data_IF_778758286385
#
_entry.id   IF_778758286385
#
_cell.length_a   1.000
_cell.length_b   1.000
_cell.length_c   1.000
_cell.angle_alpha   90.00
_cell.angle_beta   90.00
_cell.angle_gamma   90.00
#
_symmetry.space_group_name_H-M   'P 1'
#
loop_
_entity.id
_entity.type
_entity.pdbx_description
1 polymer ?
#
# COMPACT_ATOMS: atom_id res chain seq x y z
N UNK A 1 -13.92 -0.19 -1.96
CA UNK A 1 -13.29 0.26 -2.00
C UNK A 1 -12.58 -0.56 -2.00
N UNK A 2 -11.24 -1.23 -2.47
CA UNK A 2 -10.36 -2.28 -2.03
C UNK A 2 -9.22 -1.66 -1.39
N UNK A 3 -8.83 -2.23 0.29
CA UNK A 3 -7.68 -2.07 0.70
C UNK A 3 -6.44 -3.15 0.55
N UNK A 4 -5.61 -2.64 -0.16
CA UNK A 4 -4.39 -4.14 -0.46
C UNK A 4 -3.26 -3.57 0.82
N UNK A 5 -2.47 -4.53 1.59
CA UNK A 5 -1.47 -3.80 1.94
C UNK A 5 -0.16 -5.07 1.60
N UNK A 6 0.58 -4.12 0.68
CA UNK A 6 1.71 -4.63 0.23
C UNK A 6 2.56 -5.03 1.65
N UNK A 7 3.10 -6.45 1.60
CA UNK A 7 3.72 -6.61 3.31
C UNK A 7 4.67 -8.34 3.24
N UNK A 8 5.78 -7.56 3.50
CA UNK A 8 7.25 -8.05 4.11
C UNK A 8 7.20 -8.97 4.82
N UNK A 9 6.38 -9.31 5.78
CA UNK A 9 6.52 -10.44 7.11
C UNK A 9 7.70 -10.44 7.60
N UNK A 10 7.75 -9.00 8.32
CA UNK A 10 9.28 -8.43 8.88
C UNK A 10 9.02 -8.30 10.46
N UNK A 11 7.92 -8.51 10.44
CA UNK A 11 7.28 -8.40 12.45
C UNK A 11 6.24 -9.50 12.84
N UNK A 12 6.33 -9.23 13.91
CA UNK A 12 5.79 -10.59 14.54
C UNK A 12 4.11 -10.29 14.27
N UNK A 13 3.74 -11.64 13.79
CA UNK A 13 2.38 -11.53 13.42
C UNK A 13 1.12 -11.27 14.20
N UNK A 14 1.38 -11.33 15.15
CA UNK A 14 0.19 -11.23 16.46
C UNK A 14 0.23 -9.49 16.86
N UNK A 15 1.25 -8.80 16.67
CA UNK A 15 1.44 -7.67 16.87
C UNK A 15 1.41 -6.33 15.55
N UNK A 16 1.43 -7.10 14.43
CA UNK A 16 1.02 -6.92 13.03
C UNK A 16 -0.15 -6.24 13.08
N UNK A 17 -0.52 -5.04 13.02
CA UNK A 17 -1.71 -4.09 12.54
C UNK A 17 -2.43 -4.48 10.94
N UNK A 18 -1.38 -4.78 10.07
CA UNK A 18 -2.14 -5.29 8.30
C UNK A 18 -2.55 -6.62 8.54
N UNK A 19 -1.82 -7.96 9.54
CA UNK A 19 -2.80 -9.06 9.87
C UNK A 19 -3.40 -9.17 10.32
N UNK A 20 -3.49 -8.01 11.25
CA UNK A 20 -5.12 -7.84 12.42
C UNK A 20 -6.35 -7.25 11.34
N UNK A 21 -5.89 -6.67 10.27
CA UNK A 21 -6.94 -6.17 9.39
C UNK A 21 -7.35 -6.95 8.41
N UNK A 22 -6.13 -7.59 7.70
CA UNK A 22 -7.06 -9.14 6.94
C UNK A 22 -7.86 -10.17 8.10
N UNK A 23 -7.54 -10.15 8.94
CA UNK A 23 -8.47 -11.04 9.85
C UNK A 23 -9.85 -10.50 10.05
N UNK A 24 -9.82 -9.16 10.04
CA UNK A 24 -11.16 -8.64 9.90
C UNK A 24 -11.94 -8.28 8.56
N UNK A 25 -11.48 -8.41 7.72
CA UNK A 25 -11.74 -8.54 6.52
C UNK A 25 -11.59 -7.08 5.80
N UNK A 26 -11.11 -6.32 6.72
CA UNK A 26 -11.22 -4.72 6.34
C UNK A 26 -9.48 -4.57 5.12
N UNK A 27 -8.85 -5.42 4.71
CA UNK A 27 -7.60 -5.28 3.95
C UNK A 27 -7.17 -6.80 3.72
N UNK A 28 -6.75 -6.68 2.52
CA UNK A 28 -6.29 -7.88 1.98
C UNK A 28 -4.42 -8.04 1.82
N UNK A 29 -4.26 -8.67 2.03
CA UNK A 29 -2.37 -9.05 2.16
C UNK A 29 -1.64 -9.43 1.03
N UNK A 30 -0.58 -8.53 0.43
CA UNK A 30 -0.25 -8.74 -0.73
C UNK A 30 1.22 -8.83 -0.45
N UNK A 31 1.98 -10.28 -1.04
CA UNK A 31 3.70 -10.57 -1.01
C UNK A 31 4.12 -10.24 -1.65
N UNK A 32 3.74 -10.43 -3.06
CA UNK A 32 4.39 -10.32 -4.26
C UNK A 32 3.94 -8.46 -4.81
N UNK A 33 4.81 -7.72 -5.00
CA UNK A 33 4.62 -6.79 -5.91
C UNK A 33 3.35 -7.28 -7.10
N UNK A 34 3.61 -8.28 -7.88
CA UNK A 34 2.83 -8.55 -9.44
C UNK A 34 1.60 -8.97 -9.67
N UNK A 35 1.25 -8.49 -7.58
CA UNK A 35 -0.35 -8.76 -7.33
C UNK A 35 -0.96 -7.85 -7.06
N UNK A 36 -0.30 -6.58 -7.00
CA UNK A 36 -0.48 -5.34 -6.82
C UNK A 36 -1.47 -4.60 -8.37
N UNK A 37 -2.29 -4.38 -8.25
CA UNK A 37 -3.13 -3.04 -9.60
C UNK A 37 -2.39 -2.43 -9.91
N UNK A 38 -2.04 -2.59 -11.51
CA UNK A 38 -1.05 -1.39 -12.06
C UNK A 38 -1.68 -0.09 -12.09
N UNK A 39 -3.06 0.21 -11.89
CA UNK A 39 -3.83 1.35 -11.38
C UNK A 39 -3.54 1.96 -10.42
N UNK A 40 -3.60 1.21 -9.36
CA UNK A 40 -3.95 1.46 -7.58
C UNK A 40 -3.30 2.75 -7.09
N UNK A 41 -3.71 3.12 -6.50
CA UNK A 41 -3.06 4.06 -5.41
C UNK A 41 -1.89 3.29 -4.65
N UNK A 42 -0.45 3.70 -4.90
CA UNK A 42 0.00 3.28 -3.55
C UNK A 42 0.15 4.73 -2.43
N UNK A 43 0.01 4.20 -1.48
CA UNK A 43 0.89 4.91 -0.20
C UNK A 43 2.05 5.30 -0.15
N UNK A 44 2.44 6.15 -0.12
CA UNK A 44 4.18 6.69 -0.29
C UNK A 44 4.39 8.02 0.33
N UNK A 45 5.08 8.01 1.71
CA UNK A 45 5.22 9.25 2.71
C UNK A 45 6.38 9.71 1.43
N UNK A 46 7.10 9.45 0.66
CA UNK A 46 7.89 10.57 -0.04
C UNK A 46 7.51 10.97 -1.54
N UNK A 47 6.33 10.66 -1.71
CA UNK A 47 6.03 11.39 -2.60
C UNK A 47 5.16 12.90 -3.02
N UNK A 48 5.45 13.40 -4.16
CA UNK A 48 4.85 14.80 -4.07
C UNK A 48 3.44 15.16 -4.14
N UNK A 49 2.79 14.06 -4.47
CA UNK A 49 1.37 14.65 -4.69
C UNK A 49 0.80 13.70 -3.60
N UNK A 50 -0.13 14.81 -3.19
CA UNK A 50 -1.22 14.73 -1.92
C UNK A 50 -2.27 13.58 -2.03
N UNK A 51 -2.61 13.15 -1.62
CA UNK A 51 -3.81 11.91 -1.33
C UNK A 51 -5.12 13.01 -1.29
N UNK A 52 -6.00 13.05 -2.83
CA UNK A 52 -7.01 13.85 -2.62
C UNK A 52 -8.43 13.23 -3.00
N UNK A 53 -9.56 14.15 -2.88
CA UNK A 53 -10.84 13.64 -3.58
C UNK A 53 -10.62 13.39 -5.73
N UNK A 54 -9.44 13.97 -6.26
CA UNK A 54 -9.65 13.90 -7.41
C UNK A 54 -9.28 12.53 -7.23
N UNK A 55 -8.70 11.71 -6.51
CA UNK A 55 -7.95 10.11 -6.45
C UNK A 55 -9.44 9.44 -6.24
N UNK A 56 -10.59 9.74 -6.52
CA UNK A 56 -12.29 8.95 -5.71
C UNK A 56 -12.17 7.83 -6.84
N UNK A 57 -11.80 7.92 -7.86
CA UNK A 57 -12.31 7.13 -9.21
C UNK A 57 -10.90 5.89 -9.59
N UNK A 58 -9.85 6.67 -9.23
CA UNK A 58 -8.78 5.01 -9.79
C UNK A 58 -8.94 4.60 -7.84
N UNK A 59 -9.23 4.64 -7.26
CA UNK A 59 -9.33 4.65 -5.71
C UNK A 59 -10.35 3.39 -5.51
N UNK A 60 -11.86 3.57 -6.23
CA UNK A 60 -12.57 2.92 -6.10
C UNK A 60 -12.48 1.83 -7.25
N UNK A 61 -12.21 2.09 -8.24
CA UNK A 61 -12.03 1.22 -9.25
C UNK A 61 -10.67 0.16 -9.44
N UNK A 62 -9.49 0.81 -8.61
CA UNK A 62 -8.12 0.21 -8.65
C UNK A 62 -7.92 -0.23 -6.94
N UNK A 63 -8.04 0.45 -6.49
CA UNK A 63 -7.55 -0.10 -4.79
C UNK A 63 -6.69 1.41 -4.16
N UNK A 64 -6.52 1.18 -3.42
CA UNK A 64 -5.45 1.43 -2.23
C UNK A 64 -4.47 0.41 -2.22
N UNK A 65 -3.10 0.72 -1.99
CA UNK A 65 -2.39 -0.50 -1.61
C UNK A 65 -1.29 0.90 -0.25
N UNK A 66 -1.45 0.35 0.57
CA UNK A 66 -0.46 1.04 1.80
C UNK A 66 0.66 -0.28 1.34
N UNK A 67 1.60 0.40 2.44
CA UNK A 67 2.73 -0.39 2.48
C UNK A 67 3.31 -0.93 3.94
N UNK A 68 3.35 -1.74 4.15
CA UNK A 68 4.01 -2.28 5.77
C UNK A 68 4.98 -3.10 5.57
N UNK A 69 6.12 -2.38 5.89
CA UNK A 69 7.90 -2.25 5.78
C UNK A 69 8.75 -1.97 6.92
N UNK A 70 9.36 -2.53 7.77
CA UNK A 70 9.86 -1.50 8.21
C UNK A 70 10.71 -0.43 7.93
N UNK A 71 10.67 0.49 9.25
CA UNK A 71 11.71 1.98 8.38
C UNK A 71 13.51 1.71 7.93
N UNK A 72 13.77 0.83 8.13
CA UNK A 72 15.26 0.61 7.55
C UNK A 72 14.92 0.28 6.06
N UNK A 73 14.20 -0.96 5.71
CA UNK A 73 13.46 -1.11 4.68
C UNK A 73 12.65 -0.09 3.39
N UNK A 74 12.86 1.40 3.57
CA UNK A 74 11.28 1.76 3.28
C UNK A 74 11.99 2.13 1.93
N UNK A 75 13.19 2.47 1.61
CA UNK A 75 13.52 3.06 -0.05
C UNK A 75 13.55 1.99 -0.42
N UNK A 76 14.62 0.66 -0.03
CA UNK A 76 14.17 -0.63 -1.09
C UNK A 76 13.19 -1.51 -1.35
N UNK A 77 12.01 -1.24 -0.31
CA UNK A 77 10.60 -1.29 -0.77
C UNK A 77 10.11 -0.42 -1.95
N UNK A 78 10.35 0.65 -1.38
CA UNK A 78 9.60 1.78 -2.84
C UNK A 78 10.11 1.83 -3.99
N UNK A 79 11.38 1.95 -3.89
CA UNK A 79 12.35 1.31 -5.13
C UNK A 79 11.75 0.28 -6.23
N UNK A 80 10.72 -0.67 -5.73
CA UNK A 80 10.27 -1.31 -6.56
C UNK A 80 8.74 -1.65 -6.87
N UNK A 81 8.34 -0.41 -6.36
CA UNK A 81 7.23 0.75 -6.86
C UNK A 81 7.37 1.49 -7.48
N UNK A 82 8.37 1.89 -7.83
CA UNK A 82 8.40 3.01 -9.36
C UNK A 82 7.83 2.83 -10.16
N UNK A 83 7.55 1.48 -10.59
CA UNK A 83 6.91 1.13 -11.97
C UNK A 83 5.05 1.78 -12.08
N UNK A 84 4.64 1.83 -10.41
CA UNK A 84 3.42 2.16 -10.49
C UNK A 84 3.37 4.05 -10.37
N UNK A 85 2.21 4.42 -11.00
CA UNK A 85 2.15 6.42 -11.46
C UNK A 85 1.52 6.50 -10.72
N UNK A 86 0.83 6.28 -9.53
CA UNK A 86 -0.52 7.21 -8.89
C UNK A 86 0.51 6.61 -7.01
N UNK A 87 1.49 7.15 -7.23
CA UNK A 87 1.59 7.75 -5.44
C UNK A 87 1.55 8.91 -5.00
N UNK A 88 0.83 8.93 -3.72
CA UNK A 88 0.14 10.25 -3.16
C UNK A 88 0.69 9.54 -1.48
N UNK A 89 1.29 11.04 -0.84
CA UNK A 89 1.44 10.95 0.13
C UNK A 89 -0.06 11.04 1.21
N UNK A 90 -0.36 10.61 2.28
CA UNK A 90 -1.08 11.55 3.03
C UNK A 90 -0.70 12.64 3.82
N UNK A 91 -2.02 13.64 3.92
CA UNK A 91 -1.65 15.10 4.68
C UNK A 91 -1.43 14.84 6.02
#
# INVERSE_FOLDING_TARGET
MKLLVYHLNQDDPKKCTAKKMERFGLAKIVKRVERIPKGCIILNPNAECMFSVADKEYSLRYGIVAVDCSWQDVDAVFSRLLRFKNHRYLP
#
